data_IF_846297566997
#
_entry.id   IF_846297566997
#
_cell.length_a   1.000
_cell.length_b   1.000
_cell.length_c   1.000
_cell.angle_alpha   90.00
_cell.angle_beta   90.00
_cell.angle_gamma   90.00
#
_symmetry.space_group_name_H-M   'P 1'
#
loop_
_entity.id
_entity.type
_entity.pdbx_description
1 polymer ?
#
# COMPACT_ATOMS: atom_id res chain seq x y z
N UNK A 1 -1.88 5.66 -1.96
CA UNK A 1 -0.30 5.38 -1.67
C UNK A 1 0.15 6.07 -2.72
N UNK A 2 1.20 7.27 -2.18
CA UNK A 2 2.32 8.00 -3.03
C UNK A 2 3.54 7.19 -3.42
N UNK A 3 4.61 6.97 -2.44
CA UNK A 3 5.46 6.31 -2.92
C UNK A 3 5.74 5.17 -1.56
N UNK A 4 6.45 4.25 -2.61
CA UNK A 4 7.15 3.35 -1.81
C UNK A 4 8.78 2.95 -2.12
N UNK A 5 9.35 2.71 -0.83
CA UNK A 5 10.96 3.06 -0.96
C UNK A 5 11.35 1.84 -0.16
N UNK A 6 12.46 1.22 -0.45
CA UNK A 6 12.68 0.07 0.82
C UNK A 6 14.59 0.25 0.05
N UNK A 7 15.39 -0.68 0.82
CA UNK A 7 16.52 0.02 0.83
C UNK A 7 17.17 -1.44 2.01
N UNK A 8 18.59 -1.77 1.68
CA UNK A 8 18.95 -2.97 2.54
C UNK A 8 20.34 -2.31 3.43
N UNK A 9 19.70 -2.46 4.93
CA UNK A 9 20.48 -1.75 6.13
C UNK A 9 21.16 -2.73 6.33
N UNK A 10 22.50 -2.24 7.31
CA UNK A 10 22.95 -3.22 8.49
C UNK A 10 22.31 -4.66 9.54
N UNK A 11 20.77 -4.28 9.39
CA UNK A 11 19.95 -4.65 10.64
C UNK A 11 18.89 -5.42 9.81
N UNK A 12 18.75 -5.53 8.45
CA UNK A 12 18.02 -5.79 7.72
C UNK A 12 17.11 -4.88 6.10
N UNK A 13 16.25 -5.14 6.02
CA UNK A 13 15.32 -4.61 4.70
C UNK A 13 14.46 -3.91 5.13
N UNK A 14 14.79 -2.25 5.55
CA UNK A 14 14.22 -1.71 5.81
C UNK A 14 13.06 -0.76 4.39
N UNK A 15 11.91 0.00 4.94
CA UNK A 15 10.66 0.08 4.06
C UNK A 15 10.26 1.15 4.57
N UNK A 16 9.52 2.42 3.26
CA UNK A 16 9.50 3.17 3.44
C UNK A 16 8.32 3.79 2.70
N UNK A 17 6.95 3.68 3.23
CA UNK A 17 6.11 4.11 2.83
C UNK A 17 5.13 5.37 2.89
N UNK A 18 4.66 6.33 2.01
CA UNK A 18 4.57 7.50 2.00
C UNK A 18 3.10 7.55 1.71
N UNK A 19 1.92 7.95 2.52
CA UNK A 19 0.87 7.98 2.70
C UNK A 19 0.21 9.50 2.83
N UNK A 20 -0.52 9.94 1.62
CA UNK A 20 -1.39 11.42 1.58
C UNK A 20 -2.72 11.40 1.99
N UNK A 21 -3.84 12.23 2.80
CA UNK A 21 -4.82 12.40 2.83
C UNK A 21 -5.12 13.68 2.25
N UNK A 22 -5.43 13.67 0.94
CA UNK A 22 -5.72 14.94 0.50
C UNK A 22 -4.07 15.94 0.13
N UNK A 23 -4.45 17.15 0.39
CA UNK A 23 -3.13 17.51 -0.17
C UNK A 23 -2.66 18.57 1.55
N UNK A 24 -3.33 18.11 2.61
CA UNK A 24 -2.72 19.14 3.95
C UNK A 24 -2.62 17.84 4.98
N UNK A 25 -2.55 16.42 4.56
CA UNK A 25 -1.98 15.32 5.40
C UNK A 25 -0.98 14.82 5.02
N UNK A 26 0.28 14.08 5.49
CA UNK A 26 0.97 13.07 4.82
C UNK A 26 1.50 12.22 6.09
N UNK A 27 1.40 11.19 5.68
CA UNK A 27 2.43 9.74 7.01
C UNK A 27 3.40 9.18 5.90
N UNK A 28 4.11 8.61 6.78
CA UNK A 28 5.17 8.13 6.52
C UNK A 28 5.61 7.05 7.54
N UNK A 29 5.37 5.73 7.14
CA UNK A 29 5.36 4.40 7.85
C UNK A 29 6.35 3.70 7.44
N UNK A 30 7.22 3.49 8.27
CA UNK A 30 8.88 2.75 8.19
C UNK A 30 8.51 1.34 8.71
N UNK A 31 9.21 0.05 8.32
CA UNK A 31 8.57 -1.31 8.03
C UNK A 31 10.45 -1.49 8.02
N UNK A 32 10.72 -2.20 9.78
CA UNK A 32 11.97 -3.12 8.97
C UNK A 32 11.82 -4.77 9.39
N UNK A 33 12.16 -5.28 8.38
CA UNK A 33 12.40 -6.91 8.46
C UNK A 33 13.64 -7.46 8.78
N UNK A 34 14.01 -7.06 9.98
CA UNK A 34 14.85 -7.35 10.40
C UNK A 34 15.51 -9.36 9.88
N UNK A 35 16.22 -9.62 10.28
CA UNK A 35 17.40 -10.76 9.34
C UNK A 35 17.06 -10.88 8.12
N UNK A 36 16.50 -10.16 7.15
CA UNK A 36 16.57 -10.27 5.61
C UNK A 36 17.83 -9.45 5.08
N UNK A 37 18.65 -10.51 4.59
CA UNK A 37 20.35 -9.86 4.20
C UNK A 37 20.23 -9.86 2.27
N UNK A 38 21.21 -9.70 1.62
CA UNK A 38 20.95 -9.33 0.41
C UNK A 38 21.13 -10.75 0.07
N UNK A 39 21.59 -12.30 0.01
CA UNK A 39 21.64 -13.44 -0.26
C UNK A 39 19.88 -14.34 -0.59
N UNK A 40 19.14 -13.76 0.72
CA UNK A 40 17.86 -13.94 0.60
C UNK A 40 17.21 -13.34 -0.46
N UNK A 41 17.45 -11.56 -0.57
CA UNK A 41 16.58 -10.99 -1.70
C UNK A 41 17.67 -11.55 -2.85
N UNK A 42 18.60 -11.96 -3.12
CA UNK A 42 19.01 -12.53 -4.75
C UNK A 42 18.49 -13.56 -4.88
N UNK A 43 17.60 -14.47 -4.30
CA UNK A 43 16.64 -15.45 -4.49
C UNK A 43 15.69 -14.71 -5.14
N UNK A 44 14.98 -13.65 -4.96
CA UNK A 44 13.84 -12.98 -5.77
C UNK A 44 14.35 -12.14 -6.69
N UNK A 45 13.66 -12.33 -7.64
CA UNK A 45 13.37 -10.99 -8.78
C UNK A 45 13.45 -9.99 -8.47
N UNK A 46 14.01 -8.52 -8.81
CA UNK A 46 13.81 -7.17 -8.47
C UNK A 46 12.10 -7.19 -8.42
N UNK A 47 11.53 -7.95 -9.56
CA UNK A 47 10.41 -8.21 -9.52
C UNK A 47 9.07 -8.23 -8.90
N UNK A 48 9.77 -9.60 -7.82
CA UNK A 48 8.91 -10.21 -7.24
C UNK A 48 9.13 -9.36 -5.66
N UNK A 49 10.32 -8.91 -5.54
CA UNK A 49 10.68 -7.74 -4.28
C UNK A 49 9.33 -6.72 -4.47
N UNK A 50 9.55 -6.04 -5.84
CA UNK A 50 8.71 -4.94 -5.52
C UNK A 50 7.26 -5.25 -5.00
N UNK A 51 6.91 -6.10 -6.23
CA UNK A 51 5.32 -6.56 -5.98
C UNK A 51 4.98 -7.43 -4.18
N UNK A 52 5.76 -7.84 -3.89
CA UNK A 52 5.57 -8.29 -2.10
C UNK A 52 5.16 -6.91 -1.41
N UNK A 53 6.25 -5.93 -1.30
CA UNK A 53 6.56 -4.80 -0.57
C UNK A 53 5.42 -3.91 -1.22
N UNK A 54 5.01 -3.68 -2.10
CA UNK A 54 3.84 -2.87 -2.76
C UNK A 54 2.47 -3.50 -2.05
N UNK A 55 2.38 -5.37 -2.34
CA UNK A 55 1.10 -5.57 -1.12
C UNK A 55 1.01 -5.49 0.10
N UNK A 56 2.37 -5.63 0.44
CA UNK A 56 2.08 -5.02 1.83
C UNK A 56 1.63 -2.89 2.31
N UNK A 57 2.42 -2.38 1.44
CA UNK A 57 2.18 -1.00 1.33
C UNK A 57 0.70 -0.91 0.63
N UNK A 58 0.29 -1.25 0.22
CA UNK A 58 -1.42 -1.68 -0.35
C UNK A 58 -2.30 -1.91 1.01
N UNK A 59 -1.80 -2.91 2.21
CA UNK A 59 -2.39 -3.58 2.66
C UNK A 59 -2.74 -2.56 4.20
N UNK A 60 -1.28 -1.87 4.47
CA UNK A 60 -1.05 -0.75 5.39
C UNK A 60 -1.80 0.48 5.14
N UNK A 61 -1.92 0.88 3.43
CA UNK A 61 -2.94 2.01 3.68
C UNK A 61 -3.98 2.04 3.76
N UNK A 62 -4.79 0.87 4.24
CA UNK A 62 -6.20 0.72 4.77
C UNK A 62 -6.03 1.21 6.00
N UNK A 63 -4.87 0.98 6.60
CA UNK A 63 -5.10 1.30 7.74
C UNK A 63 -5.19 3.01 8.43
N UNK A 64 -4.35 3.78 7.62
CA UNK A 64 -4.54 5.02 7.56
C UNK A 64 -6.33 5.48 6.54
N UNK A 65 -6.87 4.85 6.01
CA UNK A 65 -8.10 4.98 5.25
C UNK A 65 -8.92 4.89 6.20
N UNK A 66 -8.70 4.01 7.56
CA UNK A 66 -9.35 4.44 8.68
C UNK A 66 -10.09 5.37 9.06
N UNK A 67 -9.15 6.59 8.92
CA UNK A 67 -9.16 7.98 9.98
C UNK A 67 -10.17 8.88 8.92
N UNK A 68 -10.48 8.14 7.57
CA UNK A 68 -11.62 9.38 7.06
C UNK A 68 -12.46 8.52 6.59
N UNK A 69 -12.23 7.48 6.16
CA UNK A 69 -13.59 6.44 5.68
C UNK A 69 -13.90 6.98 3.75
N UNK A 70 -12.95 7.50 3.31
CA UNK A 70 -13.03 8.25 2.15
C UNK A 70 -13.15 7.32 0.97
N UNK A 71 -14.23 8.00 -0.31
CA UNK A 71 -14.63 7.31 -1.05
C UNK A 71 -13.81 6.79 -2.27
N UNK A 72 -12.50 7.83 -1.90
CA UNK A 72 -11.70 7.37 -2.77
C UNK A 72 -10.64 6.81 -2.53
N UNK A 73 -9.56 5.93 -3.22
CA UNK A 73 -7.94 5.59 -2.80
C UNK A 73 -7.74 5.20 -4.20
N UNK A 74 -6.60 6.60 -4.26
CA UNK A 74 -5.66 6.04 -5.09
C UNK A 74 -4.10 5.77 -4.89
N UNK A 75 -3.49 4.84 -5.55
CA UNK A 75 -2.69 4.30 -5.63
C UNK A 75 -1.57 5.03 -7.03
N UNK A 76 -0.65 5.68 -6.10
CA UNK A 76 0.20 6.31 -7.39
C UNK A 76 1.65 5.61 -7.53
N UNK A 77 2.22 5.01 -6.38
CA UNK A 77 3.27 4.20 -6.39
C UNK A 77 3.50 2.87 -7.13
N UNK A 78 2.39 2.42 -8.05
CA UNK A 78 2.74 1.00 -8.69
C UNK A 78 1.20 1.03 -9.16
N UNK A 79 0.80 0.30 -10.17
CA UNK A 79 -0.38 0.15 -11.17
C UNK A 79 -1.00 -1.18 -10.62
N UNK A 80 -2.12 -1.34 -10.87
CA UNK A 80 -3.31 -2.60 -10.50
C UNK A 80 -3.77 -2.63 -11.76
N UNK A 81 -3.91 -3.85 -12.22
CA UNK A 81 -4.91 -4.39 -12.79
C UNK A 81 -6.66 -4.80 -12.50
N UNK A 82 -7.39 -4.70 -13.43
CA UNK A 82 -9.13 -4.41 -12.77
C UNK A 82 -9.05 -5.86 -11.88
N UNK A 83 -8.31 -6.81 -12.02
CA UNK A 83 -8.74 -8.57 -11.35
C UNK A 83 -7.93 -7.77 -9.89
N UNK A 84 -6.90 -7.26 -9.64
CA UNK A 84 -6.66 -7.06 -8.11
C UNK A 84 -7.28 -5.59 -7.44
N UNK A 85 -7.56 -4.62 -8.57
CA UNK A 85 -8.51 -3.38 -8.21
C UNK A 85 -9.85 -4.34 -7.40
N UNK A 86 -10.82 -5.05 -8.32
CA UNK A 86 -11.77 -6.43 -7.11
C UNK A 86 -11.28 -6.90 -6.40
N UNK A 87 -10.21 -7.52 -6.31
CA UNK A 87 -9.92 -8.15 -5.36
C UNK A 87 -9.75 -7.24 -3.67
N UNK A 88 -9.13 -5.84 -4.32
CA UNK A 88 -8.56 -4.99 -3.17
C UNK A 88 -9.90 -4.64 -2.29
N UNK A 89 -11.24 -3.89 -3.16
CA UNK A 89 -12.13 -3.66 -3.05
C UNK A 89 -12.41 -5.05 -2.00
N UNK A 90 -13.08 -5.76 -2.87
CA UNK A 90 -13.13 -6.99 -1.98
C UNK A 90 -12.40 -6.87 -0.55
N UNK A 91 -11.53 -7.18 -0.72
CA UNK A 91 -10.65 -6.89 0.84
C UNK A 91 -11.29 -6.29 1.64
N UNK A 92 -11.36 -4.88 1.27
CA UNK A 92 -11.37 -3.85 2.34
C UNK A 92 -13.15 -3.82 2.43
N UNK A 93 -13.89 -4.47 1.46
CA UNK A 93 -15.32 -4.13 2.10
C UNK A 93 -16.03 -5.73 3.03
N UNK A 94 -15.02 -6.69 3.29
CA UNK A 94 -15.11 -7.94 3.82
C UNK A 94 -14.71 -8.00 5.25
N UNK A 95 -13.28 -7.28 4.91
CA UNK A 95 -12.24 -6.95 6.26
C UNK A 95 -12.41 -6.17 6.91
N UNK A 96 -13.14 -5.08 6.70
CA UNK A 96 -13.83 -4.43 8.14
C UNK A 96 -14.81 -4.00 8.33
N UNK A 97 -15.56 -4.95 8.66
CA UNK A 97 -17.06 -5.06 9.06
C UNK A 97 -17.04 -4.68 10.53
N UNK A 98 -16.50 -5.05 11.27
CA UNK A 98 -16.43 -4.25 12.81
C UNK A 98 -16.10 -2.87 12.46
N UNK A 99 -15.97 -2.60 12.15
CA UNK A 99 -14.82 -0.97 11.53
C UNK A 99 -16.28 -0.32 11.17
N UNK A 100 -17.11 -0.72 10.51
CA UNK A 100 -18.00 -0.25 9.84
C UNK A 100 -19.13 -0.28 10.87
N UNK A 101 -19.35 -1.21 11.06
CA UNK A 101 -20.48 -1.50 12.22
C UNK A 101 -20.15 -0.48 13.55
N UNK A 102 -19.08 -0.22 14.37
CA UNK A 102 -18.77 0.46 15.51
C UNK A 102 -18.67 1.37 14.96
N UNK A 103 -18.64 2.40 13.75
CA UNK A 103 -18.22 3.90 13.22
C UNK A 103 -20.36 4.11 12.54
N UNK A 104 -21.24 3.04 12.65
CA UNK A 104 -22.29 3.02 11.55
C UNK A 104 -22.10 3.42 10.44
N UNK A 105 -21.03 3.27 9.81
CA UNK A 105 -20.88 3.58 8.43
C UNK A 105 -21.97 2.56 7.81
N UNK A 106 -22.37 3.43 6.24
CA UNK A 106 -23.35 2.22 5.48
C UNK A 106 -22.43 2.23 4.55
N UNK A 107 -22.33 0.90 4.28
CA UNK A 107 -20.84 0.35 3.04
C UNK A 107 -21.31 -0.25 2.12
N UNK A 108 -22.52 -1.03 1.87
CA UNK A 108 -23.22 -1.65 0.84
C UNK A 108 -23.56 -1.20 -0.13
N UNK A 109 -23.37 0.10 -0.51
CA UNK A 109 -23.39 0.87 -1.63
C UNK A 109 -22.04 0.38 -3.16
N UNK A 110 -22.57 0.66 -3.82
CA UNK A 110 -21.57 -0.16 -5.24
C UNK A 110 -20.44 0.74 -5.18
N UNK A 111 -20.38 1.97 -5.20
CA UNK A 111 -19.54 2.98 -4.94
C UNK A 111 -19.56 3.75 -3.58
N UNK A 112 -19.48 3.04 -2.64
CA UNK A 112 -18.99 3.47 -1.28
C UNK A 112 -17.14 3.28 -1.55
N UNK A 113 -16.53 2.81 -2.13
CA UNK A 113 -14.94 2.97 -2.64
C UNK A 113 -14.50 3.18 -3.48
N UNK A 114 -14.22 3.75 -4.52
CA UNK A 114 -13.49 3.92 -5.57
C UNK A 114 -11.97 3.54 -5.69
N UNK A 115 -11.16 2.28 -6.08
CA UNK A 115 -9.72 2.29 -5.95
C UNK A 115 -9.40 2.72 -7.74
N UNK A 116 -8.30 3.39 -8.06
CA UNK A 116 -7.58 3.87 -8.75
C UNK A 116 -5.99 3.99 -8.98
N UNK A 117 -5.44 3.44 -10.21
CA UNK A 117 -4.21 2.94 -9.62
C UNK A 117 -3.13 4.04 -11.28
N UNK A 118 -2.04 4.12 -11.20
CA UNK A 118 -1.71 4.85 -11.56
C UNK A 118 -1.19 3.46 -13.04
N UNK A 119 -1.46 4.00 -14.20
CA UNK A 119 -1.32 3.16 -15.43
C UNK A 119 0.15 2.93 -15.74
N UNK A 120 1.36 3.21 -14.62
CA UNK A 120 2.93 3.04 -14.75
C UNK A 120 3.23 2.24 -14.54
N UNK A 121 3.99 1.61 -14.50
CA UNK A 121 5.47 0.48 -13.74
C UNK A 121 5.59 1.12 -11.96
N UNK A 122 5.70 0.18 -11.16
CA UNK A 122 6.12 0.97 -9.43
C UNK A 122 7.17 1.74 -10.10
N UNK A 123 7.17 3.14 -9.68
CA UNK A 123 8.30 4.43 -9.85
C UNK A 123 9.37 3.81 -8.68
N UNK A 124 10.28 3.54 -9.07
CA UNK A 124 11.24 3.47 -8.30
C UNK A 124 12.05 4.94 -8.34
N UNK A 125 12.14 5.09 -6.79
CA UNK A 125 13.53 6.33 -6.77
C UNK A 125 14.28 5.53 -5.87
N UNK A 126 15.78 4.96 -6.36
CA UNK A 126 16.62 4.62 -6.00
C UNK A 126 17.41 6.09 -5.90
N UNK A 127 17.71 6.58 -4.68
CA UNK A 127 18.30 7.56 -4.60
C UNK A 127 20.15 7.12 -5.07
N UNK A 128 21.16 8.07 -5.73
CA UNK A 128 22.37 7.45 -5.80
C UNK A 128 23.30 7.49 -4.86
N UNK A 129 23.73 6.76 -4.99
CA UNK A 129 25.22 6.02 -3.61
C UNK A 129 25.68 7.30 -3.60
#
# INVERSE_FOLDING_TARGET
MDTLKYELEKNGLAVVYTYSLGDTYTFTHYLLFPEVDALMLNKLSPEEIDQYLFAIGMAEALNYWKLTASPTIEVKAGALNADQIAWWHDLLIQGMGEYFFTNKITFTDPDFVIITAANSKIKKTQEPQ
#
